data_IF_645583930631
#
_entry.id   IF_645583930631
#
_cell.length_a   1.000
_cell.length_b   1.000
_cell.length_c   1.000
_cell.angle_alpha   90.00
_cell.angle_beta   90.00
_cell.angle_gamma   90.00
#
_symmetry.space_group_name_H-M   'P 1'
#
loop_
_entity.id
_entity.type
_entity.pdbx_description
1 polymer ?
#
# COMPACT_ATOMS: atom_id res chain seq x y z
N UNK A 1 -25.55 -19.27 9.84
CA UNK A 1 -26.56 -18.95 9.52
C UNK A 1 -28.05 -19.66 9.33
N UNK A 2 -27.84 -20.83 8.95
CA UNK A 2 -29.55 -21.69 9.14
C UNK A 2 -30.13 -21.74 10.71
N UNK A 3 -29.27 -21.95 11.84
CA UNK A 3 -29.93 -21.57 12.96
C UNK A 3 -30.69 -20.35 13.47
N UNK A 4 -30.15 -19.38 12.81
CA UNK A 4 -30.26 -18.09 12.85
C UNK A 4 -31.77 -17.36 12.54
N UNK A 5 -31.62 -18.14 10.92
CA UNK A 5 -33.04 -17.81 10.20
C UNK A 5 -34.33 -18.97 10.78
N UNK A 6 -33.97 -19.95 11.79
CA UNK A 6 -35.34 -20.74 12.17
C UNK A 6 -35.60 -20.13 13.43
N UNK A 7 -35.77 -18.57 13.73
CA UNK A 7 -36.42 -18.28 14.83
C UNK A 7 -37.78 -17.96 14.22
N UNK A 8 -38.99 -18.11 15.47
CA UNK A 8 -40.53 -17.79 15.16
C UNK A 8 -40.71 -16.70 15.98
N UNK A 9 -41.33 -15.55 15.68
CA UNK A 9 -41.71 -14.51 16.56
C UNK A 9 -40.55 -14.08 16.92
N UNK A 10 -40.55 -14.00 18.63
CA UNK A 10 -39.91 -13.79 19.39
C UNK A 10 -38.56 -14.78 19.77
N UNK A 11 -38.77 -16.14 19.25
CA UNK A 11 -37.75 -16.79 20.00
C UNK A 11 -37.30 -17.81 19.00
N UNK A 12 -36.24 -18.18 19.41
CA UNK A 12 -35.02 -19.34 18.32
C UNK A 12 -34.47 -20.04 19.25
N UNK A 13 -35.11 -21.46 19.39
CA UNK A 13 -34.81 -22.47 20.10
C UNK A 13 -33.29 -22.99 19.17
N UNK A 14 -33.10 -22.35 18.76
CA UNK A 14 -31.13 -22.50 18.20
C UNK A 14 -30.42 -22.17 18.55
N UNK A 15 -31.02 -20.44 19.28
CA UNK A 15 -29.82 -20.03 20.43
C UNK A 15 -28.94 -20.92 20.94
N UNK A 16 -28.47 -22.22 21.22
CA UNK A 16 -27.31 -22.86 22.12
C UNK A 16 -26.60 -22.84 20.34
N UNK A 17 -27.31 -23.32 19.33
CA UNK A 17 -26.31 -23.76 18.32
C UNK A 17 -25.29 -22.63 17.73
N UNK A 18 -26.15 -21.34 17.97
CA UNK A 18 -25.78 -20.15 17.34
C UNK A 18 -24.54 -19.81 18.96
N UNK A 19 -24.68 -20.24 19.23
CA UNK A 19 -23.90 -19.50 20.67
C UNK A 19 -22.54 -20.58 20.70
N UNK A 20 -22.67 -21.63 20.57
CA UNK A 20 -21.59 -22.59 20.50
C UNK A 20 -20.99 -22.46 19.25
N UNK A 21 -21.32 -22.13 17.53
CA UNK A 21 -20.59 -21.66 16.65
C UNK A 21 -20.06 -19.97 16.67
N UNK A 22 -20.61 -19.16 17.57
CA UNK A 22 -20.17 -17.90 18.12
C UNK A 22 -18.48 -18.11 18.54
N UNK A 23 -19.01 -18.62 19.99
CA UNK A 23 -17.67 -18.93 21.13
C UNK A 23 -16.64 -19.68 20.05
N UNK A 24 -17.13 -20.81 19.40
CA UNK A 24 -16.08 -21.43 18.44
C UNK A 24 -15.23 -20.65 17.52
N UNK A 25 -16.00 -20.00 16.31
CA UNK A 25 -15.23 -18.82 15.63
C UNK A 25 -14.71 -17.93 16.03
N UNK A 26 -14.92 -17.98 17.27
CA UNK A 26 -14.15 -16.42 17.77
C UNK A 26 -12.67 -16.99 18.56
N UNK A 27 -12.92 -18.50 19.33
CA UNK A 27 -11.47 -19.02 19.47
C UNK A 27 -10.70 -19.87 18.50
N UNK A 28 -10.91 -19.86 17.45
CA UNK A 28 -10.57 -19.83 15.94
C UNK A 28 -9.74 -18.86 15.46
N UNK A 29 -10.64 -17.81 15.72
CA UNK A 29 -9.68 -16.47 14.74
C UNK A 29 -8.59 -16.20 15.78
N UNK A 30 -9.17 -15.94 17.11
CA UNK A 30 -8.44 -15.85 18.29
C UNK A 30 -6.95 -16.88 18.15
N UNK A 31 -6.95 -17.79 18.12
CA UNK A 31 -5.68 -18.57 17.86
C UNK A 31 -5.23 -18.40 16.58
N UNK A 32 -5.86 -18.27 15.44
CA UNK A 32 -5.36 -17.77 14.18
C UNK A 32 -4.46 -16.63 13.97
N UNK A 33 -4.81 -15.42 14.89
CA UNK A 33 -4.38 -13.92 14.96
C UNK A 33 -3.06 -14.40 15.59
N UNK A 34 -2.46 -14.95 16.94
CA UNK A 34 -1.83 -15.12 17.40
C UNK A 34 -0.55 -16.27 16.85
N UNK A 35 -1.45 -16.94 15.90
CA UNK A 35 -0.39 -17.66 15.35
C UNK A 35 0.48 -16.88 14.27
N UNK A 36 -0.53 -16.12 13.22
CA UNK A 36 -0.23 -15.46 12.74
C UNK A 36 0.79 -14.51 13.05
N UNK A 37 0.53 -14.01 13.92
CA UNK A 37 1.39 -12.58 14.95
C UNK A 37 2.78 -13.62 14.86
N UNK A 38 2.94 -14.42 15.88
CA UNK A 38 4.10 -14.99 16.45
C UNK A 38 4.96 -15.97 15.08
N UNK A 39 4.35 -16.83 14.36
CA UNK A 39 5.18 -17.58 13.08
C UNK A 39 5.14 -16.58 11.43
N UNK A 40 4.95 -15.44 11.68
CA UNK A 40 4.69 -14.62 10.73
C UNK A 40 5.12 -13.13 11.07
N UNK A 41 4.36 -12.44 11.86
CA UNK A 41 4.89 -10.95 11.77
C UNK A 41 5.94 -10.47 12.69
N UNK A 42 5.84 -10.94 14.16
CA UNK A 42 6.89 -10.84 14.99
C UNK A 42 8.56 -11.06 14.55
N UNK A 43 8.71 -12.04 13.15
CA UNK A 43 9.70 -11.79 12.99
C UNK A 43 10.46 -10.91 11.53
N UNK A 44 9.51 -10.21 10.94
CA UNK A 44 9.88 -9.61 10.00
C UNK A 44 10.57 -8.46 10.14
N UNK A 45 11.19 -8.20 9.03
CA UNK A 45 12.83 -7.30 9.29
C UNK A 45 12.66 -6.69 7.81
N UNK A 46 12.43 -5.61 7.43
CA UNK A 46 12.72 -4.35 6.47
C UNK A 46 14.02 -4.70 5.77
N UNK A 47 14.10 -4.90 4.48
CA UNK A 47 15.23 -4.95 3.69
C UNK A 47 15.31 -3.44 2.90
N UNK A 48 15.07 -2.26 3.86
CA UNK A 48 15.52 -1.27 3.60
C UNK A 48 15.82 -0.55 1.98
N UNK A 49 17.65 -0.80 2.29
CA UNK A 49 18.43 -0.74 0.75
C UNK A 49 17.15 -1.31 -0.53
N UNK A 50 17.26 -2.29 -0.47
CA UNK A 50 15.22 -2.80 -1.74
C UNK A 50 15.00 -2.70 -2.19
N UNK A 51 13.89 -2.35 -0.92
CA UNK A 51 12.47 -1.33 -0.77
C UNK A 51 12.61 -0.27 -1.63
N UNK A 52 13.93 0.14 -1.07
CA UNK A 52 14.05 1.83 -1.59
C UNK A 52 14.54 2.06 -2.87
N UNK A 53 15.64 1.02 -3.38
CA UNK A 53 15.59 0.87 -4.78
C UNK A 53 14.46 0.54 -6.10
N UNK A 54 13.57 -0.22 -5.46
CA UNK A 54 12.44 -0.83 -5.44
C UNK A 54 11.42 0.33 -5.91
N UNK A 55 11.49 0.91 -5.20
CA UNK A 55 10.33 2.27 -4.97
C UNK A 55 11.09 3.67 -6.05
N UNK A 56 12.36 3.75 -6.12
CA UNK A 56 12.86 4.95 -7.16
C UNK A 56 12.84 4.02 -8.67
N UNK A 57 12.74 2.78 -8.33
CA UNK A 57 12.57 2.34 -9.97
C UNK A 57 11.00 2.17 -10.67
N UNK A 58 10.11 2.71 -9.47
CA UNK A 58 8.85 2.31 -9.69
C UNK A 58 8.54 3.71 -10.89
N UNK A 59 7.78 3.18 -11.78
CA UNK A 59 7.00 4.29 -12.60
C UNK A 59 6.02 5.26 -11.83
N UNK A 60 5.61 4.72 -10.92
CA UNK A 60 4.10 4.91 -9.73
C UNK A 60 4.27 6.46 -8.89
N UNK A 61 6.00 6.49 -8.77
CA UNK A 61 6.42 7.49 -8.50
C UNK A 61 6.40 8.84 -8.98
N UNK A 62 5.69 8.53 -10.42
CA UNK A 62 5.87 9.90 -10.94
C UNK A 62 5.12 10.96 -11.11
N UNK A 63 3.56 10.41 -10.32
CA UNK A 63 2.48 10.74 -9.65
C UNK A 63 3.19 12.32 -8.62
N UNK A 64 4.42 12.22 -7.78
CA UNK A 64 4.76 13.68 -7.20
C UNK A 64 5.00 14.06 -8.33
N UNK A 65 5.40 14.04 -9.08
CA UNK A 65 6.11 15.49 -10.13
C UNK A 65 4.64 15.73 -10.71
N UNK A 66 3.79 15.35 -10.59
CA UNK A 66 2.30 15.64 -11.26
C UNK A 66 1.79 17.59 -11.03
N UNK A 67 2.23 17.71 -9.79
CA UNK A 67 1.85 19.43 -9.07
C UNK A 67 3.03 20.32 -9.93
N UNK A 68 4.16 19.78 -10.14
CA UNK A 68 5.51 20.77 -11.47
C UNK A 68 4.99 20.79 -12.62
N UNK A 69 4.90 19.20 -12.82
CA UNK A 69 5.09 19.14 -14.47
C UNK A 69 3.95 19.07 -15.00
N UNK A 70 2.73 18.79 -14.63
CA UNK A 70 1.39 18.61 -15.01
C UNK A 70 0.87 16.80 -15.56
N UNK A 71 0.43 16.57 -15.66
CA UNK A 71 -0.29 15.25 -15.83
C UNK A 71 0.13 14.78 -17.14
N UNK A 72 0.38 15.29 -18.14
CA UNK A 72 0.81 15.15 -19.62
C UNK A 72 2.40 14.26 -20.06
N UNK A 73 3.00 15.74 -19.38
CA UNK A 73 4.42 15.26 -18.98
C UNK A 73 5.17 14.44 -18.84
N UNK A 74 3.89 14.13 -17.25
CA UNK A 74 4.52 12.91 -16.34
C UNK A 74 4.04 11.80 -16.99
N UNK A 75 2.86 11.51 -17.12
CA UNK A 75 2.33 10.16 -18.08
C UNK A 75 3.42 9.87 -19.24
N UNK A 76 4.24 11.01 -20.10
CA UNK A 76 5.25 10.76 -21.22
C UNK A 76 6.17 10.36 -20.80
N UNK A 77 6.90 10.72 -19.19
CA UNK A 77 7.82 10.01 -18.48
C UNK A 77 7.99 8.95 -18.23
N UNK A 78 6.78 8.74 -17.79
CA UNK A 78 6.33 7.39 -16.83
C UNK A 78 6.30 5.94 -18.10
N UNK A 79 5.41 6.46 -19.58
CA UNK A 79 5.92 5.46 -20.64
C UNK A 79 7.06 5.46 -21.11
N UNK A 80 7.95 6.42 -21.08
CA UNK A 80 9.30 6.46 -21.73
C UNK A 80 10.15 5.68 -20.58
N UNK A 81 10.15 5.49 -19.28
CA UNK A 81 10.71 4.85 -18.35
C UNK A 81 10.43 3.44 -18.39
N UNK A 82 8.89 3.36 -18.23
CA UNK A 82 8.50 1.71 -18.79
C UNK A 82 8.99 1.46 -19.96
N UNK A 83 9.40 1.54 -21.16
CA UNK A 83 10.23 1.16 -22.60
C UNK A 83 11.28 1.02 -22.51
N UNK A 84 12.17 2.01 -21.57
CA UNK A 84 13.49 2.55 -21.81
C UNK A 84 14.02 1.34 -20.60
N UNK A 85 13.50 1.31 -19.81
CA UNK A 85 13.75 0.93 -17.91
C UNK A 85 14.76 1.61 -17.63
N UNK A 86 15.08 2.98 -17.81
CA UNK A 86 15.61 4.05 -17.55
C UNK A 86 14.96 4.45 -16.45
N UNK A 87 15.37 5.11 -15.04
CA UNK A 87 14.96 5.85 -13.69
C UNK A 87 14.82 6.73 -14.48
N UNK A 88 13.66 7.32 -13.62
CA UNK A 88 12.87 8.43 -13.70
C UNK A 88 13.29 9.43 -13.39
N UNK A 89 14.06 9.42 -12.13
CA UNK A 89 15.56 10.46 -11.89
C UNK A 89 16.42 10.82 -13.21
N UNK A 90 16.80 9.70 -13.99
CA UNK A 90 17.60 9.91 -15.18
C UNK A 90 17.18 10.64 -16.13
N UNK A 91 15.86 10.49 -16.29
CA UNK A 91 14.89 10.90 -17.38
C UNK A 91 14.86 11.97 -17.16
N UNK A 92 14.16 12.84 -15.76
CA UNK A 92 13.96 14.11 -15.52
C UNK A 92 14.96 15.17 -14.94
N UNK A 93 15.95 14.48 -14.52
CA UNK A 93 17.11 15.56 -14.30
C UNK A 93 18.63 15.34 -14.82
N UNK A 94 18.61 14.38 -15.76
CA UNK A 94 19.58 13.94 -16.45
C UNK A 94 19.46 14.38 -17.85
N UNK A 95 18.47 14.21 -18.39
CA UNK A 95 18.25 13.97 -20.02
C UNK A 95 17.32 15.76 -20.11
N UNK A 96 16.17 15.06 -19.81
CA UNK A 96 14.87 16.47 -19.87
C UNK A 96 15.52 17.60 -19.14
N UNK A 97 16.39 17.65 -18.07
CA UNK A 97 16.87 18.81 -17.11
C UNK A 97 15.19 19.59 -16.66
N UNK A 98 14.00 18.69 -16.52
CA UNK A 98 12.91 19.18 -15.81
C UNK A 98 12.74 20.15 -14.65
N UNK A 99 13.86 19.29 -13.82
CA UNK A 99 13.86 19.35 -12.14
C UNK A 99 15.37 19.44 -12.22
N UNK A 100 15.99 20.47 -11.13
CA UNK A 100 17.20 19.94 -10.70
C UNK A 100 17.22 19.33 -9.16
N UNK A 101 19.02 18.87 -9.14
CA UNK A 101 19.15 18.11 -7.94
C UNK A 101 18.13 18.24 -6.57
N UNK A 102 18.20 19.13 -6.60
CA UNK A 102 17.43 20.04 -4.96
C UNK A 102 16.35 19.56 -5.15
N UNK A 103 15.33 20.15 -6.20
CA UNK A 103 13.82 19.88 -6.91
C UNK A 103 13.58 18.28 -6.38
N UNK A 104 14.20 17.61 -7.14
CA UNK A 104 14.02 16.41 -6.73
C UNK A 104 14.09 16.23 -5.68
N UNK A 105 15.01 15.92 -4.68
CA UNK A 105 15.70 15.68 -3.34
C UNK A 105 14.75 16.16 -2.28
N UNK A 106 13.96 17.21 -2.72
CA UNK A 106 12.59 18.21 -1.94
C UNK A 106 11.69 17.02 -2.12
N UNK A 107 11.07 16.64 -3.42
CA UNK A 107 10.35 15.95 -3.95
C UNK A 107 9.87 14.88 -3.16
N UNK A 108 11.15 13.67 -3.40
CA UNK A 108 11.36 12.81 -3.75
C UNK A 108 11.80 12.19 -1.93
N UNK A 109 11.86 12.88 -0.95
CA UNK A 109 12.16 12.85 0.29
C UNK A 109 11.36 11.54 1.07
N UNK A 110 11.80 10.90 2.06
CA UNK A 110 10.73 9.64 2.77
C UNK A 110 9.21 10.24 3.32
N UNK A 111 9.73 11.55 3.86
CA UNK A 111 8.33 12.05 4.55
C UNK A 111 7.45 12.27 3.55
N UNK A 112 7.63 12.98 2.21
CA UNK A 112 6.57 13.20 1.08
C UNK A 112 6.12 11.67 0.43
N UNK A 113 7.01 10.82 0.39
CA UNK A 113 6.87 9.75 -0.66
C UNK A 113 5.19 9.21 1.00
N UNK A 114 5.80 8.90 1.90
CA UNK A 114 4.53 8.72 3.08
C UNK A 114 3.28 9.78 3.31
N UNK A 115 3.51 10.63 3.07
CA UNK A 115 2.77 11.34 3.35
C UNK A 115 2.70 13.13 2.72
N UNK A 116 2.05 12.67 1.12
CA UNK A 116 2.69 13.96 0.28
C UNK A 116 1.56 14.76 0.64
N UNK A 117 2.45 16.03 0.95
CA UNK A 117 1.92 17.55 0.89
C UNK A 117 1.89 18.04 -0.38
N UNK A 118 0.57 18.16 -0.71
CA UNK A 118 0.37 18.78 -2.10
C UNK A 118 0.40 20.17 -1.49
N UNK A 119 1.36 21.40 -2.37
CA UNK A 119 1.09 22.83 -1.55
C UNK A 119 0.01 23.50 -3.19
N UNK A 120 -1.21 24.17 -2.16
CA UNK A 120 -2.36 24.71 -3.03
C UNK A 120 -2.27 25.62 -3.77
#
# INVERSE_FOLDING_TARGET
MLAASAGQLELNVMEPVITFALFTSLKVMTNACNTLRTKCIDGITANSDRTAEMVMHSCGIVTLLKPHLGYKVCSEMAHEAYHTGKSLHQIVVVERKLLTQEEWEKTFNLDNLIAPKFEQ
#
